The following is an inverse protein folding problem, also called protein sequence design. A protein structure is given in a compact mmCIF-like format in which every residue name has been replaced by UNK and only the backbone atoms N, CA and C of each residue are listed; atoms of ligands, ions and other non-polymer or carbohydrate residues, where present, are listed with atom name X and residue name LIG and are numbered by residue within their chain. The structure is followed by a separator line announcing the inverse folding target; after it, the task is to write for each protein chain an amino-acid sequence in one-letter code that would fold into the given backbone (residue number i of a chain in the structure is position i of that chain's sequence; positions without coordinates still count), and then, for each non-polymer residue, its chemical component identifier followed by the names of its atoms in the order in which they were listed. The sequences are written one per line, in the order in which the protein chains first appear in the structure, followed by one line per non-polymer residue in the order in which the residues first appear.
data_IF_768675276865
#
_entry.id   IF_768675276865
#
_cell.length_a   1.000
_cell.length_b   1.000
_cell.length_c   1.000
_cell.angle_alpha   90.00
_cell.angle_beta   90.00
_cell.angle_gamma   90.00
#
_symmetry.space_group_name_H-M   'P 1'
#
loop_
_entity.id
_entity.type
_entity.pdbx_description
1 polymer ?
#
# COMPACT_ATOMS: atom_id res chain seq x y z
N UNK A 1 36.63 21.81 -1.68
CA UNK A 1 36.07 22.76 -0.29
C UNK A 1 34.93 22.32 0.16
N UNK A 2 34.92 21.76 1.77
CA UNK A 2 33.74 21.34 2.55
C UNK A 2 32.63 22.16 2.31
N UNK A 3 31.33 22.02 1.99
CA UNK A 3 30.45 22.55 1.74
C UNK A 3 30.23 23.08 3.32
N UNK A 4 30.14 24.34 3.48
CA UNK A 4 29.80 24.99 4.91
C UNK A 4 27.65 24.60 5.73
N UNK A 5 27.22 24.31 3.84
CA UNK A 5 25.82 23.44 4.71
C UNK A 5 26.04 22.50 6.06
N UNK A 6 27.15 21.42 5.71
CA UNK A 6 26.66 20.43 6.34
C UNK A 6 26.55 20.50 7.81
N UNK A 7 27.35 21.46 8.44
CA UNK A 7 26.75 21.25 10.00
C UNK A 7 25.69 21.83 10.27
N UNK A 8 24.36 21.93 9.08
CA UNK A 8 23.36 22.04 9.84
C UNK A 8 22.08 21.11 9.45
N UNK A 9 22.79 20.14 8.94
CA UNK A 9 22.27 19.05 8.46
C UNK A 9 22.25 17.98 9.04
N UNK A 10 22.94 17.72 10.12
CA UNK A 10 23.73 16.63 10.95
C UNK A 10 22.33 15.74 11.25
N UNK A 11 21.48 16.64 12.15
CA UNK A 11 20.28 15.92 13.21
C UNK A 11 19.37 15.25 12.29
N UNK A 12 18.90 16.04 10.98
CA UNK A 12 18.22 15.53 9.65
C UNK A 12 18.78 14.24 9.22
N UNK A 13 19.81 14.07 9.25
CA UNK A 13 20.80 12.83 8.63
C UNK A 13 20.42 11.81 9.34
N UNK A 14 20.82 12.16 11.13
CA UNK A 14 20.71 11.36 11.98
C UNK A 14 19.59 10.83 12.29
N UNK A 15 17.96 11.62 12.37
CA UNK A 15 17.18 10.97 12.50
C UNK A 15 16.40 10.06 11.39
N UNK A 16 17.01 10.44 10.20
CA UNK A 16 16.90 9.74 8.58
C UNK A 16 17.29 8.32 9.13
N UNK A 17 18.63 8.14 9.13
CA UNK A 17 19.09 7.40 9.49
C UNK A 17 18.91 5.93 10.34
N UNK A 18 18.29 6.68 11.96
CA UNK A 18 17.62 6.09 12.88
C UNK A 18 16.97 5.03 12.51
N UNK A 19 15.44 6.07 11.86
CA UNK A 19 14.46 5.33 11.34
C UNK A 19 14.23 4.08 9.97
N UNK A 20 15.86 4.18 9.42
CA UNK A 20 15.88 3.28 8.42
C UNK A 20 16.43 2.32 9.52
N UNK A 21 17.41 2.19 10.18
CA UNK A 21 18.13 1.19 11.18
C UNK A 21 17.05 0.30 11.26
N UNK A 22 16.25 1.14 12.84
CA UNK A 22 15.02 0.54 12.94
C UNK A 22 14.13 -0.33 12.00
N UNK A 23 13.87 0.23 11.21
CA UNK A 23 12.89 -0.44 9.98
C UNK A 23 13.34 -1.88 9.68
N UNK A 24 15.05 -1.51 9.36
CA UNK A 24 15.61 -3.03 9.35
C UNK A 24 15.77 -4.29 10.14
N UNK A 25 15.62 -3.70 11.58
CA UNK A 25 16.00 -4.58 12.32
C UNK A 25 14.59 -5.11 12.60
N UNK A 26 13.42 -4.16 12.74
CA UNK A 26 12.37 -4.70 13.06
C UNK A 26 11.38 -5.52 11.81
N UNK A 27 11.81 -5.13 10.13
CA UNK A 27 11.74 -6.38 8.96
C UNK A 27 12.63 -7.39 9.58
N UNK A 28 14.03 -7.77 9.69
CA UNK A 28 14.32 -8.98 10.67
C UNK A 28 13.77 -9.54 11.47
N UNK A 29 13.29 -8.87 12.34
CA UNK A 29 12.74 -9.85 13.60
C UNK A 29 11.42 -10.21 12.77
N UNK A 30 10.41 -9.33 12.09
CA UNK A 30 8.90 -9.81 11.76
C UNK A 30 9.41 -11.08 10.75
N UNK A 31 10.25 -11.23 10.03
CA UNK A 31 10.14 -12.34 8.94
C UNK A 31 10.65 -13.83 10.04
N UNK A 32 11.06 -13.92 11.28
CA UNK A 32 11.24 -14.75 12.17
C UNK A 32 9.97 -14.97 12.99
N UNK A 33 9.02 -13.91 12.94
CA UNK A 33 7.86 -14.55 13.88
C UNK A 33 6.43 -14.81 13.24
N UNK A 34 5.75 -15.85 13.76
CA UNK A 34 4.42 -16.51 13.25
C UNK A 34 3.46 -14.79 12.70
N UNK A 35 3.09 -15.52 11.61
CA UNK A 35 2.08 -13.91 10.81
C UNK A 35 0.81 -14.31 10.73
N UNK A 36 0.66 -15.16 10.51
CA UNK A 36 -0.82 -16.15 10.37
C UNK A 36 -1.20 -17.26 11.36
N UNK A 37 -2.16 -17.52 11.70
CA UNK A 37 -2.32 -19.15 12.27
C UNK A 37 -3.58 -19.27 11.44
N UNK A 38 -4.02 -20.40 10.92
CA UNK A 38 -5.48 -20.56 10.52
C UNK A 38 -5.96 -21.79 11.09
N UNK A 39 -6.99 -21.73 11.72
CA UNK A 39 -7.73 -22.53 12.47
C UNK A 39 -9.00 -23.02 11.80
N UNK A 40 -8.99 -24.09 12.06
CA UNK A 40 -9.68 -25.06 10.88
C UNK A 40 -10.57 -26.06 12.42
N UNK A 41 -11.77 -25.94 12.15
CA UNK A 41 -12.64 -27.11 12.81
C UNK A 41 -11.96 -28.92 13.21
N UNK A 42 -11.16 -29.30 11.65
CA UNK A 42 -11.03 -30.68 11.45
C UNK A 42 -9.52 -30.75 11.26
N UNK A 43 -8.63 -29.55 11.07
CA UNK A 43 -7.56 -30.16 11.06
C UNK A 43 -6.57 -29.17 11.85
N UNK A 44 -5.50 -29.52 12.71
CA UNK A 44 -4.55 -29.46 13.84
C UNK A 44 -4.14 -27.22 13.12
N UNK A 45 -4.43 -26.59 14.57
CA UNK A 45 -3.66 -25.05 14.18
C UNK A 45 -2.20 -25.18 13.14
N UNK A 46 -2.63 -24.61 12.25
CA UNK A 46 -1.41 -24.60 11.04
C UNK A 46 -0.97 -22.76 11.28
N UNK A 47 0.24 -22.69 12.03
CA UNK A 47 1.09 -21.21 11.96
C UNK A 47 1.73 -21.08 11.25
N UNK A 48 1.54 -20.10 10.31
CA UNK A 48 2.71 -19.71 9.14
C UNK A 48 3.41 -18.50 9.58
N UNK A 49 4.73 -18.53 9.51
CA UNK A 49 5.04 -16.91 9.28
C UNK A 49 5.45 -16.40 7.65
N UNK A 50 5.85 -15.51 6.98
CA UNK A 50 5.98 -15.35 5.72
C UNK A 50 6.81 -15.94 5.24
N UNK A 51 7.86 -16.39 6.21
CA UNK A 51 8.98 -17.44 5.12
C UNK A 51 8.27 -18.71 5.01
N UNK A 52 7.94 -19.34 5.95
CA UNK A 52 6.90 -20.32 5.97
C UNK A 52 5.68 -20.59 4.96
N UNK A 53 5.02 -19.72 4.89
CA UNK A 53 3.65 -20.04 3.77
C UNK A 53 4.50 -19.77 2.24
N UNK A 54 5.61 -18.48 2.03
CA UNK A 54 6.49 -19.27 0.60
C UNK A 54 6.71 -20.18 0.30
N UNK A 55 7.36 -21.33 1.62
CA UNK A 55 7.52 -22.76 1.64
C UNK A 55 6.57 -23.88 1.72
N UNK A 56 5.50 -23.54 1.83
CA UNK A 56 3.91 -23.80 2.21
C UNK A 56 3.46 -24.06 0.59
N UNK A 57 3.76 -22.50 -0.26
CA UNK A 57 3.00 -22.53 -1.61
C UNK A 57 4.22 -22.94 -2.65
N UNK A 58 5.36 -22.85 -2.27
CA UNK A 58 6.22 -23.57 -2.87
C UNK A 58 5.92 -25.62 -3.20
N UNK A 59 5.62 -25.83 -1.76
CA UNK A 59 5.63 -27.63 -2.02
C UNK A 59 4.13 -28.04 -2.51
N UNK A 60 3.34 -26.71 -2.14
CA UNK A 60 1.54 -27.12 -2.90
C UNK A 60 2.06 -26.85 -4.42
N UNK A 61 3.32 -27.10 -5.13
CA UNK A 61 3.00 -26.59 -6.40
C UNK A 61 2.80 -25.15 -6.53
N UNK A 62 1.96 -24.34 -6.14
CA UNK A 62 2.13 -23.07 -6.36
C UNK A 62 2.91 -21.70 -6.58
N UNK A 63 3.68 -22.19 -7.35
CA UNK A 63 5.00 -21.27 -7.70
C UNK A 63 5.03 -20.37 -7.98
N UNK A 64 3.63 -19.38 -9.11
CA UNK A 64 3.33 -17.99 -9.17
C UNK A 64 3.41 -17.29 -7.95
N UNK A 65 2.29 -18.02 -6.68
CA UNK A 65 2.10 -16.96 -5.61
C UNK A 65 3.05 -16.98 -4.57
N UNK A 66 4.06 -18.04 -4.44
CA UNK A 66 5.24 -18.23 -3.86
C UNK A 66 5.95 -17.24 -4.19
N UNK A 67 6.07 -17.03 -5.77
CA UNK A 67 7.12 -16.23 -6.28
C UNK A 67 7.10 -14.46 -6.68
N UNK A 68 5.34 -14.61 -6.57
CA UNK A 68 4.89 -13.24 -5.93
C UNK A 68 5.09 -12.67 -4.17
N UNK A 69 4.64 -13.23 -3.30
CA UNK A 69 5.27 -13.48 -2.22
C UNK A 69 6.68 -13.23 -1.49
N UNK A 70 6.96 -13.78 -2.24
CA UNK A 70 8.59 -13.75 -1.95
C UNK A 70 9.65 -12.51 -2.41
N UNK A 71 8.89 -12.13 -4.07
CA UNK A 71 9.70 -10.92 -4.70
C UNK A 71 8.87 -9.74 -3.77
N UNK A 72 7.97 -9.96 -3.25
CA UNK A 72 6.71 -8.23 -2.37
C UNK A 72 7.68 -8.00 -1.08
N UNK A 73 7.52 -9.28 -0.03
CA UNK A 73 7.80 -9.67 1.12
C UNK A 73 9.47 -9.84 1.33
N UNK A 74 9.91 -9.95 0.70
CA UNK A 74 11.16 -10.77 1.13
C UNK A 74 12.35 -9.31 0.07
N UNK A 75 12.46 -9.45 -1.22
CA UNK A 75 13.30 -9.08 -1.93
C UNK A 75 13.34 -7.77 -2.37
N UNK A 76 12.03 -7.21 -1.90
CA UNK A 76 11.50 -5.52 -2.20
C UNK A 76 12.06 -4.82 -1.47
N UNK A 77 11.99 -5.31 -0.03
CA UNK A 77 11.82 -3.88 1.24
C UNK A 77 13.63 -4.54 1.40
N UNK A 78 14.44 -5.50 1.32
CA UNK A 78 15.55 -5.72 0.98
C UNK A 78 16.23 -4.65 0.44
N UNK A 79 15.54 -4.18 -1.06
CA UNK A 79 16.41 -3.84 -2.02
C UNK A 79 15.75 -2.23 -1.27
N UNK A 80 14.94 -1.83 -0.97
CA UNK A 80 14.84 -0.72 -0.56
C UNK A 80 15.53 -0.11 0.66
N UNK A 81 15.74 -1.56 1.47
CA UNK A 81 16.80 -0.57 2.79
C UNK A 81 17.64 -0.72 2.48
N UNK A 82 18.19 -1.34 1.76
CA UNK A 82 19.67 -1.13 0.85
C UNK A 82 20.15 -0.18 0.15
N UNK A 83 19.09 0.59 -0.45
CA UNK A 83 19.55 1.67 -1.34
C UNK A 83 19.38 2.61 -0.64
N UNK A 84 18.42 2.83 0.53
CA UNK A 84 18.24 4.01 1.50
C UNK A 84 19.77 3.86 2.05
N UNK A 85 20.03 2.92 3.25
CA UNK A 85 21.28 2.90 3.51
C UNK A 85 22.58 3.62 2.91
N UNK A 86 22.28 2.94 1.36
CA UNK A 86 23.83 3.02 0.39
C UNK A 86 23.38 4.73 0.53
N UNK A 87 22.24 5.36 0.31
CA UNK A 87 21.91 6.92 0.20
C UNK A 87 22.46 7.54 1.05
N UNK A 88 22.46 7.32 2.04
CA UNK A 88 22.56 7.87 3.58
C UNK A 88 23.99 7.62 3.45
N UNK A 89 24.84 6.61 3.15
CA UNK A 89 26.65 6.35 3.53
C UNK A 89 26.92 7.18 2.80
N UNK A 90 26.75 7.19 1.08
CA UNK A 90 27.52 7.85 0.09
C UNK A 90 27.24 8.65 0.14
N UNK A 91 28.42 9.60 -0.34
CA UNK A 91 29.09 11.04 -0.76
C UNK A 91 29.04 10.94 -2.38
N UNK A 92 28.38 10.21 -3.15
CA UNK A 92 28.29 10.65 -4.90
C UNK A 92 27.36 11.73 -4.64
N UNK A 93 27.25 12.20 -6.42
CA UNK A 93 26.25 13.38 -6.65
C UNK A 93 24.78 13.50 -6.21
N UNK A 94 24.70 14.90 -5.44
CA UNK A 94 23.53 14.87 -4.94
C UNK A 94 21.97 14.78 -5.77
N UNK A 95 22.28 15.11 -7.19
CA UNK A 95 21.42 14.42 -8.25
C UNK A 95 20.73 13.17 -8.49
N UNK A 96 22.28 12.05 -8.31
CA UNK A 96 21.90 10.23 -8.36
C UNK A 96 21.32 10.28 -7.77
N UNK A 97 21.48 10.95 -6.01
CA UNK A 97 21.14 10.29 -4.61
C UNK A 97 19.28 10.71 -4.86
N UNK A 98 18.91 12.41 -5.35
CA UNK A 98 18.13 12.90 -5.15
C UNK A 98 17.05 11.87 -6.78
N UNK A 99 17.32 11.44 -7.47
CA UNK A 99 16.88 10.87 -8.38
C UNK A 99 16.37 9.03 -8.03
N UNK A 100 17.51 8.82 -7.17
CA UNK A 100 16.98 7.27 -6.62
C UNK A 100 16.29 7.01 -5.97
N UNK A 101 16.29 8.43 -5.06
CA UNK A 101 14.81 8.57 -3.60
C UNK A 101 13.69 8.65 -4.37
N UNK A 102 13.76 9.90 -5.61
CA UNK A 102 12.40 9.75 -6.32
C UNK A 102 12.04 8.12 -6.65
N UNK A 103 12.91 7.38 -7.42
CA UNK A 103 12.56 5.82 -7.96
C UNK A 103 12.11 5.00 -6.39
N UNK A 104 12.75 5.14 -5.43
CA UNK A 104 12.40 5.03 -4.33
C UNK A 104 10.87 5.01 -3.98
N UNK A 105 10.96 6.28 -3.76
CA UNK A 105 9.60 7.07 -3.51
C UNK A 105 8.25 6.14 -4.30
N UNK A 106 8.66 6.36 -5.43
CA UNK A 106 7.91 5.50 -6.46
C UNK A 106 7.55 3.79 -6.51
N UNK A 107 8.54 3.09 -5.66
CA UNK A 107 8.96 1.91 -5.65
C UNK A 107 7.87 1.47 -4.25
N UNK A 108 7.84 2.11 -3.37
CA UNK A 108 7.54 2.32 -2.07
C UNK A 108 6.12 2.22 -1.57
N UNK A 109 4.94 2.19 -2.47
CA UNK A 109 3.83 1.91 -2.37
C UNK A 109 3.56 0.86 -2.66
N UNK A 110 4.39 -0.37 -3.96
CA UNK A 110 4.44 -1.78 -4.06
C UNK A 110 4.73 -2.14 -2.72
N UNK A 111 5.68 -1.76 -2.21
CA UNK A 111 6.23 -2.46 -0.34
C UNK A 111 5.35 -3.18 0.26
N UNK A 112 3.79 -2.56 0.19
CA UNK A 112 2.90 -3.19 1.01
C UNK A 112 2.06 -3.93 0.61
N UNK A 113 1.89 -4.55 -0.62
CA UNK A 113 1.01 -4.89 -1.54
C UNK A 113 1.17 -6.49 -0.58
N UNK A 114 2.07 -6.94 0.00
CA UNK A 114 1.90 -8.06 0.76
C UNK A 114 1.02 -8.60 1.94
N UNK A 115 1.28 -7.17 2.22
CA UNK A 115 0.13 -6.89 3.97
C UNK A 115 -1.56 -6.75 3.36
N UNK A 116 -1.38 -6.20 1.90
CA UNK A 116 -3.08 -6.11 1.79
C UNK A 116 -3.59 -7.38 0.51
N UNK A 117 -2.88 -8.25 -0.21
CA UNK A 117 -3.16 -9.56 -0.04
C UNK A 117 -3.70 -10.20 1.01
N UNK A 118 -2.71 -10.25 2.32
CA UNK A 118 -2.97 -11.09 3.80
C UNK A 118 -4.39 -10.22 4.11
N UNK A 119 -4.33 -9.10 3.78
CA UNK A 119 -5.60 -8.35 4.66
C UNK A 119 -7.11 -8.45 3.73
N UNK A 120 -6.62 -8.95 2.48
CA UNK A 120 -8.21 -9.24 1.44
C UNK A 120 -8.50 -11.10 1.76
N UNK A 121 -7.50 -11.32 1.80
CA UNK A 121 -7.63 -12.66 1.89
C UNK A 121 -8.25 -12.91 3.27
N UNK A 122 -7.42 -12.62 4.38
CA UNK A 122 -7.99 -13.05 5.70
C UNK A 122 -9.36 -12.37 5.60
N UNK A 123 -9.91 -11.49 5.30
CA UNK A 123 -11.39 -10.58 4.82
C UNK A 123 -12.04 -11.69 4.50
N UNK A 124 -11.15 -12.12 3.33
CA UNK A 124 -12.57 -12.97 2.53
C UNK A 124 -12.25 -14.17 2.90
N UNK A 125 -11.50 -15.38 3.36
CA UNK A 125 -11.73 -16.42 4.01
C UNK A 125 -12.61 -16.66 5.12
N UNK A 126 -12.53 -15.33 6.22
CA UNK A 126 -13.52 -15.66 7.38
C UNK A 126 -15.33 -15.43 7.29
N UNK A 127 -15.33 -15.06 5.74
CA UNK A 127 -16.34 -15.20 5.10
C UNK A 127 -17.04 -16.19 4.52
N UNK A 128 -16.00 -17.10 4.82
CA UNK A 128 -16.81 -18.38 4.68
C UNK A 128 -16.22 -20.17 4.62
N UNK A 129 -14.45 -19.93 5.22
CA UNK A 129 -13.93 -21.20 4.66
C UNK A 129 -13.40 -21.68 6.13
N UNK A 130 -13.08 -20.42 7.21
CA UNK A 130 -11.67 -21.01 7.88
C UNK A 130 -11.89 -19.75 8.85
N UNK A 131 -11.37 -19.99 10.30
CA UNK A 131 -11.20 -18.83 11.15
C UNK A 131 -9.50 -18.37 11.07
N UNK A 132 -8.97 -17.50 10.57
CA UNK A 132 -7.65 -16.85 10.79
C UNK A 132 -6.93 -15.93 11.44
N UNK A 133 -6.08 -16.07 12.35
CA UNK A 133 -5.58 -14.93 13.39
C UNK A 133 -4.64 -14.76 12.76
N UNK A 134 -4.62 -12.95 12.96
CA UNK A 134 -3.11 -12.61 13.00
C UNK A 134 -1.97 -12.78 13.98
N UNK A 135 -0.94 -12.81 13.96
CA UNK A 135 -0.09 -13.32 14.88
C UNK A 135 0.93 -12.20 14.94
N UNK A 136 1.76 -11.95 15.87
CA UNK A 136 3.16 -10.63 15.85
C UNK A 136 3.77 -10.33 14.89
N UNK A 137 4.09 -11.32 14.11
CA UNK A 137 4.96 -11.17 12.45
C UNK A 137 4.14 -10.18 11.78
N UNK A 138 2.98 -10.42 11.58
CA UNK A 138 1.92 -9.11 10.53
C UNK A 138 2.30 -7.96 11.19
N UNK A 139 2.31 -7.49 12.42
CA UNK A 139 1.95 -6.32 13.04
C UNK A 139 3.33 -5.29 12.85
N UNK A 140 4.76 -6.42 12.98
CA UNK A 140 5.99 -6.11 12.80
C UNK A 140 6.25 -5.88 11.45
N UNK A 141 5.77 -6.91 10.57
CA UNK A 141 6.27 -6.37 8.87
C UNK A 141 5.29 -5.29 8.66
N UNK A 142 4.39 -5.36 9.25
CA UNK A 142 3.75 -3.56 8.31
C UNK A 142 4.48 -2.45 9.19
N UNK A 143 4.98 -2.38 10.23
CA UNK A 143 5.46 -1.16 11.07
C UNK A 143 7.01 -0.66 10.32
N UNK A 144 7.51 -2.45 10.04
CA UNK A 144 8.72 -2.26 9.15
C UNK A 144 8.78 -1.58 7.88
N UNK A 145 7.61 -1.82 7.20
CA UNK A 145 7.62 -1.36 5.87
C UNK A 145 7.07 0.53 6.09
N UNK A 146 5.92 0.54 7.07
CA UNK A 146 5.84 1.88 7.17
C UNK A 146 6.92 2.84 7.73
N UNK A 147 8.08 2.66 8.37
CA UNK A 147 9.21 2.92 9.00
C UNK A 147 10.28 3.38 7.71
N UNK A 148 10.12 2.26 6.72
CA UNK A 148 10.87 2.38 5.44
C UNK A 148 10.37 3.59 4.37
N UNK A 149 9.04 3.33 4.68
CA UNK A 149 8.71 4.70 4.14
C UNK A 149 8.33 6.23 4.77
N UNK A 150 8.65 6.41 6.06
CA UNK A 150 8.84 7.54 6.70
C UNK A 150 10.24 7.80 6.51
N UNK A 151 11.44 6.43 6.27
CA UNK A 151 12.41 7.00 6.01
C UNK A 151 12.67 7.44 4.70
N UNK A 152 12.32 6.68 3.70
CA UNK A 152 12.51 7.29 2.64
C UNK A 152 12.00 8.75 2.27
N UNK A 153 10.73 9.26 3.25
CA UNK A 153 10.59 11.42 3.10
C UNK A 153 11.66 11.41 3.74
N UNK A 154 11.76 10.68 4.85
CA UNK A 154 13.02 11.59 5.34
C UNK A 154 14.80 11.84 5.08
N UNK A 155 15.08 10.85 3.83
CA UNK A 155 15.84 11.03 3.29
C UNK A 155 15.76 12.02 2.29
N UNK A 156 14.71 11.88 1.67
CA UNK A 156 14.48 12.90 0.35
C UNK A 156 14.12 14.67 1.28
N UNK A 157 13.56 14.69 1.81
CA UNK A 157 13.63 16.08 2.56
C UNK A 157 15.41 16.15 3.11
N UNK A 158 16.32 15.48 3.71
CA UNK A 158 17.13 15.75 4.35
C UNK A 158 18.00 16.19 2.64
N UNK A 159 17.81 15.48 1.59
CA UNK A 159 18.90 15.75 0.45
C UNK A 159 18.37 17.12 -0.58
N UNK A 160 17.08 17.46 -0.27
CA UNK A 160 16.46 18.77 -0.61
C UNK A 160 16.87 19.91 0.60
N UNK A 161 17.13 19.88 1.75
CA UNK A 161 18.08 21.14 2.87
C UNK A 161 16.90 21.51 3.44
N UNK A 162 15.82 20.77 3.29
CA UNK A 162 14.62 20.71 3.93
C UNK A 162 13.87 22.34 3.27
N UNK A 163 14.24 22.42 2.02
CA UNK A 163 14.00 23.72 0.60
C UNK A 163 12.49 22.91 0.24
N UNK A 164 11.20 23.49 0.48
CA UNK A 164 10.21 22.56 -0.05
C UNK A 164 10.51 23.12 -1.53
N UNK A 165 10.45 21.88 -2.48
CA UNK A 165 10.35 22.16 -3.89
C UNK A 165 9.49 23.19 -4.37
N UNK A 166 10.17 23.90 -5.22
CA UNK A 166 9.75 25.20 -5.88
C UNK A 166 8.01 24.57 -6.63
N UNK A 167 6.93 24.82 -6.09
CA UNK A 167 5.81 24.43 -6.88
C UNK A 167 5.71 25.14 -7.77
N UNK A 168 5.82 25.66 -9.09
CA UNK A 168 5.22 26.19 -10.11
C UNK A 168 3.71 26.07 -9.66
N UNK A 169 2.77 27.28 -9.70
CA UNK A 169 1.26 26.90 -10.36
C UNK A 169 1.22 26.89 -11.50
N UNK A 170 1.44 25.93 -12.02
CA UNK A 170 1.31 25.50 -13.38
C UNK A 170 -0.17 25.76 -13.93
N UNK A 171 -0.56 26.49 -14.85
CA UNK A 171 -2.17 26.38 -15.42
C UNK A 171 -2.72 24.76 -15.93
N UNK A 172 -1.19 24.25 -16.09
CA UNK A 172 -1.78 22.95 -16.70
C UNK A 172 -2.18 22.04 -15.95
N UNK A 173 -2.24 22.27 -14.05
CA UNK A 173 -3.09 21.65 -13.03
C UNK A 173 -4.66 21.95 -13.17
N UNK A 174 -5.21 22.98 -13.67
CA UNK A 174 -6.60 23.08 -13.62
C UNK A 174 -6.78 22.68 -15.24
N UNK A 175 -5.85 22.24 -16.11
CA UNK A 175 -6.44 21.81 -17.40
C UNK A 175 -7.93 20.99 -17.48
N UNK A 176 -8.70 21.15 -18.34
CA UNK A 176 -9.76 20.41 -18.49
C UNK A 176 -9.83 18.91 -18.17
N UNK A 177 -8.71 18.43 -19.45
CA UNK A 177 -8.50 16.73 -19.46
C UNK A 177 -8.09 16.62 -17.67
N UNK A 178 -7.37 17.40 -17.42
CA UNK A 178 -6.81 17.14 -14.94
C UNK A 178 -8.50 16.87 -14.41
N UNK A 179 -9.08 17.86 -14.85
CA UNK A 179 -10.52 18.08 -14.06
C UNK A 179 -10.99 17.08 -14.17
N UNK A 180 -11.53 16.44 -15.37
CA UNK A 180 -12.25 15.05 -15.68
C UNK A 180 -11.77 14.40 -15.11
N UNK A 181 -10.48 13.97 -15.12
CA UNK A 181 -9.75 12.85 -14.96
C UNK A 181 -10.11 12.70 -13.14
N UNK A 182 -9.66 14.20 -12.20
CA UNK A 182 -10.09 13.37 -11.15
C UNK A 182 -11.26 13.45 -10.82
N UNK A 183 -12.09 13.88 -11.05
CA UNK A 183 -13.92 13.53 -11.03
C UNK A 183 -14.20 12.62 -11.37
N UNK A 184 -13.26 11.92 -12.40
CA UNK A 184 -13.67 10.38 -12.34
C UNK A 184 -13.33 9.42 -11.75
N UNK A 185 -11.70 9.51 -11.49
CA UNK A 185 -11.35 8.71 -10.38
C UNK A 185 -12.04 8.90 -8.95
N UNK A 186 -12.37 10.26 -8.76
CA UNK A 186 -13.13 10.71 -7.73
C UNK A 186 -14.96 9.73 -7.35
N UNK A 187 -15.03 9.40 -8.36
CA UNK A 187 -16.13 8.91 -8.83
C UNK A 187 -16.06 7.58 -8.73
N UNK A 188 -15.41 6.98 -9.49
CA UNK A 188 -15.17 5.83 -9.76
C UNK A 188 -14.65 5.16 -7.82
N UNK A 189 -14.34 6.09 -6.92
CA UNK A 189 -13.87 5.46 -5.76
C UNK A 189 -14.95 5.32 -4.80
N UNK A 190 -15.72 6.44 -4.92
CA UNK A 190 -17.38 6.24 -4.15
C UNK A 190 -17.89 5.34 -4.97
N UNK A 191 -17.93 5.12 -6.36
CA UNK A 191 -18.76 3.88 -6.11
C UNK A 191 -18.16 2.39 -6.08
N UNK A 192 -16.94 2.28 -6.09
CA UNK A 192 -16.10 1.16 -5.65
C UNK A 192 -15.87 1.21 -4.14
N UNK A 193 -16.40 2.29 -2.72
CA UNK A 193 -16.97 1.74 -2.01
C UNK A 193 -18.32 1.49 -1.44
N UNK A 194 -19.30 1.67 -2.02
CA UNK A 194 -20.58 1.62 -2.08
C UNK A 194 -20.73 -0.03 -2.55
N UNK A 195 -20.35 -0.10 -3.60
CA UNK A 195 -20.82 -1.73 -4.16
C UNK A 195 -20.12 -2.62 -3.77
N UNK A 196 -20.84 -3.85 -4.46
CA UNK A 196 -19.99 -5.28 -3.77
C UNK A 196 -19.16 -5.56 -4.91
N UNK A 197 -18.01 -6.08 -4.46
CA UNK A 197 -16.85 -6.15 -5.37
C UNK A 197 -16.67 -7.98 -5.28
N UNK A 198 -16.82 -8.63 -4.51
CA UNK A 198 -16.80 -10.45 -4.66
C UNK A 198 -18.11 -10.67 -4.19
N UNK A 199 -18.67 -12.12 -4.53
CA UNK A 199 -19.48 -12.59 -4.05
C UNK A 199 -18.96 -14.55 -3.73
N UNK A 200 -18.74 -14.90 -2.95
CA UNK A 200 -18.13 -16.13 -2.71
C UNK A 200 -19.95 -17.05 -1.95
N UNK A 201 -20.03 -17.65 -3.12
CA UNK A 201 -21.06 -18.99 -3.19
C UNK A 201 -20.17 -20.16 -2.46
N UNK A 202 -21.07 -20.70 -1.32
CA UNK A 202 -20.09 -22.82 -0.77
C UNK A 202 -22.08 -22.97 -0.72
N UNK A 203 -21.77 -24.30 -0.93
CA UNK A 203 -22.78 -25.13 -0.61
C UNK A 203 -22.45 -25.95 0.38
N UNK A 204 -22.81 -25.74 1.43
CA UNK A 204 -22.95 -26.82 2.61
C UNK A 204 -24.33 -27.75 2.76
N UNK A 205 -24.05 -28.63 3.04
CA UNK A 205 -24.96 -29.67 2.99
C UNK A 205 -26.11 -29.63 2.09
N UNK A 206 -25.86 -29.41 0.64
CA UNK A 206 -26.76 -28.79 -0.35
C UNK A 206 -27.81 -27.47 -0.11
N UNK A 207 -27.25 -26.45 0.97
CA UNK A 207 -27.45 -25.35 1.22
C UNK A 207 -26.53 -24.12 0.26
N UNK A 208 -27.28 -23.42 -0.45
CA UNK A 208 -26.11 -22.45 -0.64
C UNK A 208 -25.85 -21.16 0.35
N UNK A 209 -24.99 -20.78 0.86
CA UNK A 209 -24.47 -20.08 1.81
C UNK A 209 -23.89 -18.90 0.65
N UNK A 210 -24.34 -17.54 1.11
CA UNK A 210 -23.91 -16.68 -0.21
C UNK A 210 -23.56 -15.30 0.73
N UNK A 211 -22.29 -15.49 0.26
CA UNK A 211 -21.61 -14.18 1.08
C UNK A 211 -20.98 -12.87 0.34
N UNK A 212 -21.21 -11.83 0.64
CA UNK A 212 -20.40 -10.54 -0.60
C UNK A 212 -19.21 -9.65 0.62
N UNK A 213 -18.46 -9.50 -0.37
CA UNK A 213 -17.22 -8.84 0.23
C UNK A 213 -17.62 -7.33 -0.38
N UNK A 214 -17.21 -6.84 0.83
CA UNK A 214 -17.92 -4.75 0.51
C UNK A 214 -16.35 -4.63 1.10
N UNK A 215 -15.52 -3.09 0.61
CA UNK A 215 -14.69 -2.88 1.22
C UNK A 215 -15.01 -2.20 2.57
N UNK A 216 -16.31 -1.18 2.81
CA UNK A 216 -16.13 -1.26 4.14
C UNK A 216 -16.78 -2.29 5.16
N UNK A 217 -17.51 -2.63 4.25
CA UNK A 217 -17.78 -4.44 5.67
C UNK A 217 -16.96 -5.23 5.88
N UNK A 218 -15.93 -5.59 5.00
CA UNK A 218 -14.82 -5.98 5.22
C UNK A 218 -14.04 -5.36 6.25
N UNK A 219 -13.70 -4.14 6.34
CA UNK A 219 -13.01 -3.31 7.50
C UNK A 219 -13.81 -3.54 8.73
N UNK A 220 -15.14 -3.09 8.48
CA UNK A 220 -15.88 -3.73 9.46
C UNK A 220 -15.79 -4.92 10.48
N UNK A 221 -15.44 -5.77 9.15
CA UNK A 221 -16.03 -7.10 10.21
C UNK A 221 -14.47 -7.55 10.42
N UNK A 222 -13.48 -7.16 9.79
CA UNK A 222 -12.15 -7.27 10.40
C UNK A 222 -11.75 -6.53 11.89
N UNK A 223 -12.42 -5.30 11.75
CA UNK A 223 -12.35 -4.49 13.40
C UNK A 223 -13.24 -5.09 14.32
N UNK A 224 -14.13 -5.69 14.16
CA UNK A 224 -15.06 -6.59 15.31
C UNK A 224 -13.99 -8.05 15.77
N UNK A 225 -13.58 -8.77 15.18
CA UNK A 225 -12.63 -9.98 14.54
C UNK A 225 -11.61 -10.44 15.31
N UNK A 226 -10.98 -9.38 16.52
CA UNK A 226 -9.81 -9.55 17.23
C UNK A 226 -8.67 -9.04 15.94
N UNK A 227 -9.31 -8.80 14.47
CA UNK A 227 -8.23 -8.75 13.31
C UNK A 227 -7.91 -7.06 13.26
N UNK A 228 -8.01 -5.92 14.50
CA UNK A 228 -8.51 -4.42 14.62
C UNK A 228 -7.12 -4.12 13.70
N UNK A 229 -6.08 -4.43 13.98
CA UNK A 229 -4.67 -3.89 13.32
C UNK A 229 -4.90 -3.98 11.80
N UNK A 230 -5.46 -4.85 10.82
CA UNK A 230 -5.75 -4.97 9.50
C UNK A 230 -6.86 -4.27 9.42
N UNK A 231 -7.74 -4.29 9.79
CA UNK A 231 -8.88 -3.26 9.68
C UNK A 231 -8.37 -1.78 9.78
N UNK A 232 -7.52 -1.42 10.38
CA UNK A 232 -7.23 0.20 10.68
C UNK A 232 -6.47 -0.02 9.54
N UNK A 233 -5.08 -0.85 9.14
CA UNK A 233 -3.99 -0.84 7.62
C UNK A 233 -5.63 -0.32 6.65
N UNK A 234 -6.26 -1.55 6.41
CA UNK A 234 -7.09 -1.29 5.76
C UNK A 234 -8.04 0.28 5.19
N UNK A 235 -8.59 0.08 6.45
CA UNK A 235 -9.60 1.68 6.58
C UNK A 235 -8.43 3.14 6.28
N UNK A 236 -7.47 2.70 6.79
CA UNK A 236 -6.33 3.76 6.59
C UNK A 236 -5.80 4.12 5.14
N UNK A 237 -5.33 3.01 4.69
CA UNK A 237 -4.33 3.16 3.86
C UNK A 237 -5.37 2.64 2.14
N UNK A 238 -6.71 2.46 2.22
CA UNK A 238 -7.14 2.15 1.30
C UNK A 238 -8.81 3.19 1.07
N UNK A 239 -9.19 3.49 1.98
CA UNK A 239 -10.20 4.24 2.47
C UNK A 239 -9.82 5.51 2.72
N UNK A 240 -9.39 6.02 4.03
CA UNK A 240 -9.00 7.17 4.13
C UNK A 240 -8.15 8.42 3.40
N UNK A 241 -6.99 7.50 3.05
CA UNK A 241 -6.20 8.46 2.20
C UNK A 241 -6.54 8.09 1.03
N UNK A 242 -6.91 7.43 0.11
CA UNK A 242 -7.50 7.54 -1.15
C UNK A 242 -8.62 8.29 -1.11
N UNK A 243 -9.66 8.95 -0.30
CA UNK A 243 -10.94 9.36 0.14
C UNK A 243 -9.88 10.96 0.05
N UNK A 244 -9.03 11.54 1.00
CA UNK A 244 -8.77 12.35 1.42
C UNK A 244 -7.71 12.64 0.48
N UNK A 245 -7.32 12.45 -0.27
CA UNK A 245 -6.19 12.88 -1.80
C UNK A 245 -7.37 12.80 -3.08
N UNK A 246 -8.50 12.37 -2.85
CA UNK A 246 -9.74 12.66 -3.85
C UNK A 246 -10.39 14.04 -3.51
N UNK A 247 -10.67 14.23 -2.00
CA UNK A 247 -10.94 15.74 -2.04
C UNK A 247 -9.88 16.87 -2.22
N UNK A 248 -8.76 16.55 -1.78
CA UNK A 248 -8.06 17.50 -1.84
C UNK A 248 -7.65 17.72 -3.27
N UNK A 249 -7.47 17.24 -4.28
CA UNK A 249 -7.50 17.52 -5.80
C UNK A 249 -8.85 17.88 -6.32
N UNK A 250 -9.99 17.34 -5.68
CA UNK A 250 -10.98 18.27 -6.36
C UNK A 250 -10.89 19.74 -5.80
N UNK A 251 -10.94 19.92 -4.68
CA UNK A 251 -10.55 21.03 -4.16
C UNK A 251 -9.49 21.75 -4.96
N UNK A 252 -8.35 21.57 -5.34
CA UNK A 252 -7.29 22.20 -6.18
C UNK A 252 -8.00 22.61 -7.30
N UNK A 253 -8.74 21.76 -7.83
CA UNK A 253 -8.40 21.62 -9.63
C UNK A 253 -9.98 22.21 -9.74
N UNK A 254 -11.61 22.58 -8.64
CA UNK A 254 -12.52 23.25 -9.06
C UNK A 254 -12.99 24.64 -7.69
N UNK A 255 -12.01 23.98 -6.77
CA UNK A 255 -13.05 25.29 -5.31
C UNK A 255 -12.38 26.47 -5.21
N UNK A 256 -10.87 26.48 -5.45
CA UNK A 256 -10.55 27.60 -4.80
C UNK A 256 -8.95 27.61 -5.14
N UNK A 257 -8.31 28.89 -5.57
CA UNK A 257 -6.55 28.93 -5.23
C UNK A 257 -5.75 27.77 -4.93
N UNK A 258 -5.19 27.62 -5.65
CA UNK A 258 -3.72 26.66 -4.96
C UNK A 258 -3.11 26.93 -4.23
N UNK A 259 -3.31 26.83 -3.43
CA UNK A 259 -2.58 27.19 -2.16
C UNK A 259 -1.03 25.94 -1.69
N UNK A 260 -0.02 26.82 -2.16
CA UNK A 260 0.81 25.83 -1.90
C UNK A 260 1.52 24.89 -1.19
N UNK A 261 0.98 25.06 0.02
CA UNK A 261 0.82 23.89 1.06
C UNK A 261 -0.37 22.42 0.84
N UNK A 262 -1.73 22.87 0.10
CA UNK A 262 -2.18 22.12 -0.51
C UNK A 262 -1.89 21.09 -1.28
N UNK A 263 -1.35 21.72 -2.54
CA UNK A 263 -0.61 21.44 -3.21
C UNK A 263 0.43 20.29 -2.68
N UNK A 264 1.43 20.42 -1.75
CA UNK A 264 2.16 19.59 -1.38
C UNK A 264 1.53 18.71 -0.57
N UNK A 265 0.60 18.96 0.49
CA UNK A 265 0.12 17.47 1.45
C UNK A 265 -0.53 16.98 -0.07
N UNK A 266 -1.73 16.92 -1.23
CA UNK A 266 -1.88 16.29 -1.94
C UNK A 266 -0.67 15.32 -2.72
N UNK A 267 0.30 15.82 -2.78
CA UNK A 267 1.87 15.39 -3.45
C UNK A 267 2.24 13.50 -2.43
N UNK A 268 1.94 14.58 -1.24
CA UNK A 268 2.23 13.27 -0.37
C UNK A 268 1.16 12.18 0.05
N UNK A 269 0.05 12.59 -0.45
CA UNK A 269 -0.50 11.47 -0.38
C UNK A 269 -0.91 10.58 -1.23
N UNK A 270 -0.48 11.26 -2.63
CA UNK A 270 -0.63 10.44 -4.12
C UNK A 270 0.64 9.33 -3.78
N UNK A 271 1.72 9.24 -2.93
CA UNK A 271 2.64 8.25 -2.51
C UNK A 271 1.98 6.82 -1.40
N UNK A 272 0.71 7.88 -0.68
CA UNK A 272 0.28 6.37 0.20
C UNK A 272 -0.88 6.17 0.03
N UNK A 273 -1.45 6.83 -1.01
CA UNK A 273 -2.33 6.20 -1.69
C UNK A 273 -2.13 4.82 -2.48
N UNK A 274 -2.72 3.78 -1.69
CA UNK A 274 -2.15 2.36 -2.41
C UNK A 274 -3.51 1.46 -3.16
N UNK A 275 -4.46 2.46 -3.89
CA UNK A 275 -5.63 1.64 -4.43
C UNK A 275 -4.78 0.65 -5.53
N UNK A 276 -4.43 1.04 -6.40
CA UNK A 276 -3.73 0.20 -7.03
C UNK A 276 -3.09 -0.76 -6.34
N UNK A 277 -2.53 -0.94 -5.38
CA UNK A 277 -1.68 -2.07 -4.64
C UNK A 277 -3.38 -2.69 -4.27
N UNK A 278 -3.66 -2.89 -3.73
CA UNK A 278 -5.20 -3.09 -3.08
C UNK A 278 -5.96 -3.75 -4.10
N UNK A 279 -6.27 -2.73 -5.46
CA UNK A 279 -6.84 -3.78 -6.65
C UNK A 279 -5.95 -4.75 -7.07
N UNK A 280 -4.33 -5.00 -7.23
CA UNK A 280 -3.75 -5.87 -7.53
C UNK A 280 -4.52 -6.96 -6.64
N UNK A 281 -4.20 -6.90 -5.19
CA UNK A 281 -4.55 -7.71 -4.05
C UNK A 281 -5.37 -8.31 -4.06
N UNK A 282 -6.69 -7.37 -4.37
CA UNK A 282 -7.84 -8.41 -4.70
C UNK A 282 -8.39 -9.01 -5.76
N UNK A 283 -7.69 -9.14 -6.84
CA UNK A 283 -7.34 -9.59 -7.90
C UNK A 283 -6.58 -10.81 -7.66
N UNK A 284 -5.76 -11.10 -7.32
CA UNK A 284 -4.79 -12.60 -6.60
C UNK A 284 -6.07 -13.14 -5.49
N UNK A 285 -6.48 -12.62 -4.89
CA UNK A 285 -7.17 -12.93 -4.15
C UNK A 285 -8.46 -13.73 -4.44
N UNK A 286 -8.99 -13.45 -5.28
CA UNK A 286 -10.41 -13.65 -6.54
C UNK A 286 -9.63 -14.68 -7.04
N UNK A 287 -8.29 -14.77 -7.61
CA UNK A 287 -7.87 -15.87 -8.55
C UNK A 287 -7.86 -16.81 -7.02
N UNK A 288 -7.22 -16.80 -6.24
CA UNK A 288 -6.94 -18.15 -5.10
C UNK A 288 -8.41 -18.50 -4.74
N UNK A 289 -9.72 -17.39 -4.51
CA UNK A 289 -11.05 -17.91 -4.30
C UNK A 289 -11.99 -18.86 -5.28
N UNK A 290 -11.31 -18.32 -5.95
CA UNK A 290 -12.02 -18.87 -7.46
C UNK A 290 -11.54 -20.37 -7.55
N UNK A 291 -9.74 -20.76 -7.20
CA UNK A 291 -9.49 -22.56 -6.65
C UNK A 291 -10.39 -23.06 -5.67
N UNK A 292 -10.85 -22.34 -4.93
CA UNK A 292 -11.22 -22.83 -3.55
C UNK A 292 -12.94 -22.93 -3.25
N UNK A 293 -13.89 -22.02 -4.06
CA UNK A 293 -15.14 -21.85 -4.54
C UNK A 293 -15.89 -21.43 -5.54
N UNK A 294 -16.94 -21.23 -5.61
CA UNK A 294 -17.47 -20.63 -6.75
C UNK A 294 -17.65 -19.25 -6.54
N UNK A 295 -16.71 -18.35 -6.85
CA UNK A 295 -16.45 -16.92 -6.34
C UNK A 295 -17.18 -16.12 -7.92
N UNK A 296 -18.10 -15.02 -7.74
CA UNK A 296 -18.26 -14.45 -8.84
C UNK A 296 -18.05 -12.86 -9.16
N UNK A 297 -17.10 -12.20 -9.81
CA UNK A 297 -17.07 -10.42 -9.42
C UNK A 297 -18.10 -10.17 -10.43
N UNK A 298 -18.37 -8.78 -9.38
CA UNK A 298 -18.94 -7.81 -9.41
C UNK A 298 -19.28 -6.29 -9.59
N UNK A 299 -19.68 -5.58 -9.78
CA UNK A 299 -19.77 -4.05 -10.40
C UNK A 299 -18.57 -3.78 -9.90
N UNK A 300 -18.46 -4.10 -8.47
CA UNK A 300 -17.32 -2.98 -7.27
C UNK A 300 -15.94 -3.53 -7.71
N UNK A 301 -15.49 -4.83 -7.88
CA UNK A 301 -13.91 -4.93 -8.82
C UNK A 301 -14.37 -4.44 -9.61
N UNK A 302 -14.81 -4.20 -10.78
CA UNK A 302 -14.65 -3.30 -12.09
C UNK A 302 -14.14 -1.47 -11.42
N UNK A 303 -14.98 -1.08 -10.49
CA UNK A 303 -14.76 -0.05 -9.90
C UNK A 303 -13.67 0.42 -9.08
N UNK A 304 -13.16 -0.77 -8.39
CA UNK A 304 -11.91 -0.05 -7.67
C UNK A 304 -10.89 -0.39 -8.50
N UNK A 305 -10.71 -1.36 -9.81
CA UNK A 305 -9.52 -0.98 -10.79
C UNK A 305 -10.13 0.44 -11.54
N UNK A 306 -11.06 0.32 -12.14
CA UNK A 306 -11.22 1.71 -12.60
C UNK A 306 -10.86 3.06 -11.44
N UNK A 307 -10.70 3.15 -10.34
CA UNK A 307 -10.35 3.94 -9.51
C UNK A 307 -8.61 3.84 -9.23
N UNK A 308 -8.13 2.62 -9.10
CA UNK A 308 -7.24 2.49 -9.56
C UNK A 308 -5.96 3.38 -10.68
N UNK A 309 -7.00 2.59 -12.02
CA UNK A 309 -6.09 3.12 -12.87
C UNK A 309 -6.26 4.92 -13.19
N UNK A 310 -7.70 5.38 -12.84
CA UNK A 310 -8.03 6.43 -13.01
C UNK A 310 -6.95 7.41 -12.25
N UNK A 311 -6.66 7.48 -10.73
CA UNK A 311 -6.04 7.50 -9.86
C UNK A 311 -4.43 7.97 -10.13
N UNK A 312 -4.00 6.74 -11.02
CA UNK A 312 -2.74 6.63 -11.02
C UNK A 312 -2.15 7.35 -12.23
N UNK A 313 -2.80 7.28 -13.46
CA UNK A 313 -3.06 7.99 -14.38
C UNK A 313 -3.49 9.51 -14.45
N UNK A 314 -4.02 10.26 -13.40
CA UNK A 314 -4.34 11.05 -12.72
C UNK A 314 -2.85 11.33 -11.84
N UNK A 315 -2.03 11.04 -10.84
CA UNK A 315 -1.11 11.17 -10.48
C UNK A 315 0.10 11.08 -11.66
N UNK A 316 0.22 10.08 -12.51
CA UNK A 316 1.40 10.63 -13.09
C UNK A 316 1.02 12.40 -14.52
N UNK A 317 -0.19 12.57 -14.85
CA UNK A 317 -0.49 13.38 -14.85
C UNK A 317 -0.07 15.10 -14.39
N UNK A 318 -0.12 14.84 -13.10
CA UNK A 318 -0.10 15.87 -12.14
C UNK A 318 1.13 15.81 -11.86
N UNK A 319 2.06 14.99 -11.71
CA UNK A 319 3.78 14.95 -12.16
C UNK A 319 4.66 15.25 -12.75
N UNK A 320 4.14 15.14 -13.83
CA UNK A 320 4.43 15.71 -15.32
C UNK A 320 4.08 16.95 -15.37
N UNK A 321 3.19 17.82 -15.23
CA UNK A 321 2.48 19.02 -15.00
C UNK A 321 3.38 20.11 -14.32
N UNK A 322 3.91 19.42 -12.96
CA UNK A 322 4.23 19.87 -11.58
C UNK A 322 5.74 20.43 -12.11
N UNK A 323 6.50 19.09 -12.88
CA UNK A 323 7.93 18.75 -12.61
C UNK A 323 8.38 19.70 -13.86
N UNK A 324 7.94 20.41 -15.09
CA UNK A 324 8.12 21.20 -15.48
C UNK A 324 8.74 22.39 -15.61
#
# INVERSE_FOLDING_TARGET
MPDPSSSKNGPARGIAATVVVVSAITFVVSLALPTVTFDTIISAEETYSIYGGIESFWKDGNYILASIVFLFSIIFPITKLVALSVILLQRGSRAARHRAVEWLELLGKWSMLDVFIICVFVGAIRLGIAHATSRPGIYLFAAAIALSMIGTVLVGRWLSDGKPRQLQDTPALRSWPARILTTLASAALVMALISTVLQVERKLLFVPIVNSIDLPKTAWDLAQNEERFLAVVMSLLVIATAGLRAILMLRLRWLAGARPTTLRRALRLDEWTMLDVFALGLAITYIKLAELTTTTLLPGFWWVIAAAVLSTADAWWFRRSVTR
#
